data_IF_056792133864
#
_entry.id   IF_056792133864
#
_cell.length_a   1.000
_cell.length_b   1.000
_cell.length_c   1.000
_cell.angle_alpha   90.00
_cell.angle_beta   90.00
_cell.angle_gamma   90.00
#
_symmetry.space_group_name_H-M   'P 1'
#
loop_
_entity.id
_entity.type
_entity.pdbx_description
1 polymer ?
#
# COMPACT_ATOMS: atom_id res chain seq x y z
N UNK A 1 -2.82 3.23 13.91
CA UNK A 1 -2.91 1.80 13.22
C UNK A 1 -3.77 1.28 13.10
N UNK A 2 -5.06 0.77 14.16
CA UNK A 2 -6.07 0.05 13.99
C UNK A 2 -6.79 0.48 13.09
N UNK A 3 -7.26 1.76 12.45
CA UNK A 3 -8.21 2.18 11.59
C UNK A 3 -8.11 1.82 10.53
N UNK A 4 -6.58 1.75 9.72
CA UNK A 4 -5.88 1.53 8.34
C UNK A 4 -6.22 0.37 7.94
N UNK A 5 -5.94 -0.36 9.26
CA UNK A 5 -6.00 -2.38 9.10
C UNK A 5 -7.30 -2.48 9.12
N UNK A 6 -8.44 -1.93 9.91
CA UNK A 6 -9.94 -2.33 9.59
C UNK A 6 -10.57 -1.59 8.02
N UNK A 7 -9.67 -0.44 7.93
CA UNK A 7 -9.93 0.37 6.65
C UNK A 7 -9.77 -1.26 5.51
N UNK A 8 -8.18 -1.65 5.54
CA UNK A 8 -8.36 -2.27 4.46
C UNK A 8 -8.98 -3.86 4.79
N UNK A 9 -9.50 -4.08 5.75
CA UNK A 9 -10.10 -5.29 5.85
C UNK A 9 -11.44 -5.04 5.23
N UNK A 10 -12.18 -3.68 5.35
CA UNK A 10 -13.09 -4.06 5.13
C UNK A 10 -13.70 -3.00 3.55
N UNK A 11 -12.19 -2.57 3.04
CA UNK A 11 -12.31 -2.29 1.28
C UNK A 11 -12.42 -3.46 0.56
N UNK A 12 -13.36 -3.16 -0.58
CA UNK A 12 -13.96 -4.36 -1.95
C UNK A 12 -13.38 -4.67 -3.08
N UNK A 13 -13.24 -5.49 -2.70
CA UNK A 13 -11.87 -6.02 -3.60
C UNK A 13 -12.71 -6.24 -5.06
N UNK A 14 -12.43 -5.47 -5.82
CA UNK A 14 -13.39 -5.30 -7.38
C UNK A 14 -12.55 -6.02 -8.20
N UNK A 15 -11.38 -6.37 -7.99
CA UNK A 15 -10.96 -6.92 -8.88
C UNK A 15 -9.92 -7.93 -8.73
N UNK A 16 -9.86 -8.66 -9.54
CA UNK A 16 -8.39 -10.36 -9.18
C UNK A 16 -7.39 -9.84 -8.58
N UNK A 17 -6.35 -9.10 -9.38
CA UNK A 17 -4.97 -8.80 -9.35
C UNK A 17 -4.37 -7.23 -9.78
N UNK A 18 -3.59 -6.47 -9.72
CA UNK A 18 -3.05 -5.71 -9.73
C UNK A 18 -1.54 -5.59 -9.57
N UNK A 19 -1.11 -4.56 -10.59
CA UNK A 19 0.37 -4.65 -10.97
C UNK A 19 0.45 -2.85 -11.34
N UNK A 20 1.56 -2.50 -10.59
CA UNK A 20 2.26 -1.35 -10.26
C UNK A 20 3.72 -1.62 -10.51
N UNK A 21 4.10 -1.15 -12.11
CA UNK A 21 5.58 -0.66 -12.88
C UNK A 21 5.27 -0.39 -14.16
N UNK A 22 6.55 -0.45 -14.38
CA UNK A 22 6.62 -0.14 -15.84
C UNK A 22 7.62 -1.03 -16.54
N UNK A 23 7.86 -0.83 -17.59
CA UNK A 23 8.30 -1.56 -18.89
C UNK A 23 10.28 -1.82 -18.05
N UNK A 24 10.95 -3.44 -18.19
CA UNK A 24 12.42 -2.87 -18.01
C UNK A 24 12.86 -3.00 -19.15
N UNK A 25 14.81 -2.51 -19.07
CA UNK A 25 15.30 -2.32 -20.43
C UNK A 25 15.39 -3.96 -20.44
N UNK A 26 16.19 -4.19 -21.59
CA UNK A 26 16.32 -5.46 -22.89
C UNK A 26 17.61 -5.51 -21.55
N UNK A 27 17.60 -6.92 -21.95
CA UNK A 27 18.49 -8.09 -21.14
C UNK A 27 18.65 -7.91 -19.13
N UNK A 28 17.62 -7.58 -18.50
CA UNK A 28 17.24 -7.50 -17.32
C UNK A 28 16.46 -8.86 -16.67
N UNK A 29 16.74 -9.09 -15.69
CA UNK A 29 16.07 -10.51 -15.19
C UNK A 29 14.60 -10.42 -15.43
N UNK A 30 14.32 -9.35 -14.48
CA UNK A 30 12.70 -8.84 -14.61
C UNK A 30 12.01 -8.52 -16.18
N UNK A 31 12.85 -8.65 -16.93
CA UNK A 31 11.70 -7.98 -18.23
C UNK A 31 11.02 -8.88 -18.75
N UNK A 32 11.29 -9.92 -18.64
CA UNK A 32 10.09 -11.08 -19.51
C UNK A 32 9.21 -11.27 -18.29
N UNK A 33 9.48 -11.05 -17.01
CA UNK A 33 8.19 -10.95 -15.72
C UNK A 33 7.08 -9.95 -15.74
N UNK A 34 7.54 -8.34 -15.88
CA UNK A 34 6.98 -7.77 -16.13
C UNK A 34 6.16 -7.23 -17.29
N UNK A 35 6.81 -7.61 -18.56
CA UNK A 35 6.59 -7.39 -19.86
C UNK A 35 5.46 -8.58 -20.22
N UNK A 36 5.16 -9.64 -19.07
CA UNK A 36 3.72 -10.53 -19.36
C UNK A 36 2.92 -10.15 -18.97
N UNK A 37 3.34 -9.81 -17.14
CA UNK A 37 2.29 -9.04 -16.12
C UNK A 37 1.39 -8.59 -17.01
N UNK A 38 2.32 -7.08 -18.00
CA UNK A 38 1.51 -5.61 -18.30
C UNK A 38 1.01 -6.08 -19.56
N UNK A 39 1.30 -7.25 -20.50
CA UNK A 39 0.47 -7.84 -21.05
C UNK A 39 -0.98 -8.50 -20.70
N UNK A 40 -0.78 -9.09 -20.32
CA UNK A 40 -2.03 -9.30 -19.55
C UNK A 40 -2.91 -8.49 -19.18
N UNK A 41 -2.39 -7.61 -18.12
CA UNK A 41 -3.12 -6.90 -17.49
C UNK A 41 -3.98 -5.97 -18.09
N UNK A 42 -3.51 -5.80 -19.56
CA UNK A 42 -3.92 -5.03 -20.62
C UNK A 42 -5.36 -5.43 -21.07
N UNK A 43 -4.78 -6.73 -20.93
CA UNK A 43 -6.45 -7.94 -22.15
C UNK A 43 -7.21 -7.85 -21.26
N UNK A 44 -6.93 -7.90 -19.65
CA UNK A 44 -8.21 -8.14 -18.61
C UNK A 44 -8.71 -7.19 -17.79
N UNK A 45 -10.17 -7.45 -17.88
CA UNK A 45 -10.98 -6.54 -16.95
C UNK A 45 -10.85 -6.81 -15.61
N UNK A 46 -10.36 -7.68 -14.96
CA UNK A 46 -10.00 -8.24 -13.75
C UNK A 46 -8.66 -7.74 -13.06
N UNK A 47 -7.98 -7.21 -13.63
CA UNK A 47 -6.34 -6.09 -13.42
C UNK A 47 -6.78 -4.86 -13.42
N UNK A 48 -6.19 -4.20 -12.39
CA UNK A 48 -5.66 -2.85 -12.15
C UNK A 48 -4.09 -2.69 -12.64
N UNK A 49 -3.92 -1.90 -13.83
CA UNK A 49 -2.77 -1.72 -14.52
C UNK A 49 -2.55 -0.29 -14.03
N UNK A 50 -1.24 0.27 -13.23
CA UNK A 50 -0.98 1.43 -12.31
C UNK A 50 0.74 1.42 -13.36
N UNK A 51 0.82 1.96 -15.17
CA UNK A 51 1.97 1.64 -15.61
C UNK A 51 2.62 3.07 -15.45
N UNK A 52 3.76 3.05 -14.28
CA UNK A 52 5.24 4.08 -14.68
C UNK A 52 5.81 4.06 -15.09
N UNK A 53 5.44 5.35 -16.20
CA UNK A 53 6.09 5.75 -17.29
C UNK A 53 7.85 5.81 -16.74
N UNK A 54 8.14 7.08 -15.86
CA UNK A 54 9.50 7.41 -15.10
C UNK A 54 9.48 7.16 -13.68
N UNK A 55 10.54 7.00 -12.92
CA UNK A 55 10.55 7.25 -11.49
C UNK A 55 10.20 8.21 -10.90
N UNK A 56 10.01 9.42 -11.53
CA UNK A 56 9.62 10.48 -10.30
C UNK A 56 7.67 10.27 -10.32
N UNK A 57 7.32 10.02 -11.59
CA UNK A 57 5.59 9.50 -11.85
C UNK A 57 5.05 8.17 -10.50
N UNK A 58 6.26 7.72 -9.81
CA UNK A 58 5.55 6.52 -8.86
C UNK A 58 5.18 7.45 -7.54
N UNK A 59 6.10 8.90 -7.11
CA UNK A 59 5.45 9.37 -5.74
C UNK A 59 4.25 10.15 -5.60
N UNK A 60 4.13 10.84 -6.97
CA UNK A 60 2.98 11.01 -6.90
C UNK A 60 1.52 10.86 -6.84
N UNK A 61 1.53 9.36 -7.46
CA UNK A 61 0.50 8.17 -7.62
C UNK A 61 0.40 7.73 -6.29
N UNK A 62 0.72 8.20 -5.29
CA UNK A 62 0.58 6.89 -4.01
C UNK A 62 -1.41 6.68 -3.75
N UNK A 63 -2.01 7.69 -4.31
CA UNK A 63 -3.67 7.66 -3.88
C UNK A 63 -3.56 6.26 -4.91
N UNK A 64 -3.72 6.18 -6.28
CA UNK A 64 -3.46 5.64 -7.30
C UNK A 64 -3.25 4.20 -7.38
N UNK A 65 -1.77 4.28 -6.45
CA UNK A 65 -0.84 2.90 -6.23
C UNK A 65 -2.43 2.08 -4.94
N UNK A 66 -2.55 2.95 -3.60
CA UNK A 66 -3.16 2.85 -2.60
C UNK A 66 -4.47 1.89 -3.24
N UNK A 67 -5.45 2.71 -3.93
CA UNK A 67 -6.39 2.31 -4.32
C UNK A 67 -6.00 1.55 -5.29
N UNK A 68 -5.48 1.22 -6.00
CA UNK A 68 -5.24 -0.12 -6.99
C UNK A 68 -4.96 -1.03 -5.94
N UNK A 69 -4.33 -0.87 -4.81
CA UNK A 69 -3.63 -2.20 -3.61
C UNK A 69 -5.25 -2.41 -3.06
N UNK A 70 -6.10 -1.41 -2.38
CA UNK A 70 -7.54 -1.83 -1.81
C UNK A 70 -8.38 -2.31 -2.80
N UNK A 71 -8.43 -2.51 -4.23
CA UNK A 71 -9.33 -2.69 -5.01
C UNK A 71 -9.23 -4.40 -5.49
N UNK A 72 -7.48 -4.56 -5.03
CA UNK A 72 -7.44 -5.78 -5.79
C UNK A 72 -6.88 -7.26 -4.71
N UNK A 73 -7.21 -8.17 -4.96
CA UNK A 73 -7.69 -9.52 -4.29
C UNK A 73 -5.70 -9.82 -4.16
N UNK A 74 -4.90 -9.86 -5.00
CA UNK A 74 -3.52 -10.19 -5.09
C UNK A 74 -2.87 -8.75 -5.83
N UNK A 75 -1.63 -8.30 -5.15
CA UNK A 75 -0.46 -7.39 -5.60
C UNK A 75 0.29 -7.94 -6.49
N UNK A 76 1.08 -7.91 -7.66
CA UNK A 76 1.59 -8.58 -8.30
C UNK A 76 3.13 -8.07 -8.05
N UNK A 77 4.10 -9.07 -7.76
CA UNK A 77 5.36 -8.44 -7.28
C UNK A 77 6.51 -9.38 -7.99
N UNK A 78 6.80 -8.69 -9.50
CA UNK A 78 7.86 -9.69 -10.08
C UNK A 78 9.50 -9.89 -9.82
N UNK A 79 9.75 -11.08 -9.57
CA UNK A 79 11.44 -11.33 -9.46
C UNK A 79 12.23 -10.44 -9.42
N UNK A 80 12.80 -9.61 -9.00
CA UNK A 80 14.28 -8.79 -9.08
C UNK A 80 13.72 -6.80 -8.57
N UNK A 81 12.53 -6.86 -7.91
CA UNK A 81 12.07 -5.96 -7.67
C UNK A 81 12.41 -5.31 -6.13
N UNK A 82 12.98 -6.04 -5.72
CA UNK A 82 13.32 -5.68 -4.35
C UNK A 82 14.78 -5.96 -3.91
N UNK A 83 15.58 -5.29 -3.77
CA UNK A 83 16.87 -4.87 -2.68
C UNK A 83 16.64 -5.56 -1.46
N UNK A 84 15.60 -5.32 -0.90
CA UNK A 84 14.72 -5.11 0.06
C UNK A 84 14.64 -6.62 1.02
N UNK A 85 14.35 -7.65 0.28
CA UNK A 85 14.43 -8.74 1.11
C UNK A 85 15.03 -9.62 1.87
N UNK A 86 16.07 -9.20 2.22
CA UNK A 86 17.33 -9.00 3.00
C UNK A 86 17.07 -8.28 4.51
N UNK A 87 16.50 -7.29 4.22
CA UNK A 87 16.35 -6.07 5.32
C UNK A 87 14.91 -6.37 6.15
N UNK A 88 13.93 -7.30 5.63
CA UNK A 88 12.56 -7.63 6.36
C UNK A 88 12.91 -9.39 6.63
N UNK A 89 13.59 -9.56 6.48
CA UNK A 89 13.48 -11.40 6.45
C UNK A 89 13.21 -11.60 7.85
N UNK A 90 13.05 -10.38 9.27
CA UNK A 90 12.65 -10.68 10.52
C UNK A 90 11.45 -10.72 11.03
N UNK A 91 11.09 -10.00 9.54
CA UNK A 91 9.29 -9.45 9.81
C UNK A 91 8.59 -10.58 8.81
N UNK A 92 9.05 -11.35 8.49
CA UNK A 92 8.18 -11.89 7.38
C UNK A 92 8.19 -13.73 7.37
N UNK A 93 6.63 -13.82 7.69
CA UNK A 93 6.41 -15.59 7.79
C UNK A 93 7.55 -16.81 7.46
N UNK A 94 7.92 -17.09 7.78
CA UNK A 94 8.74 -18.36 7.77
C UNK A 94 8.32 -19.36 6.57
N UNK A 95 6.98 -19.46 6.44
CA UNK A 95 6.65 -20.18 5.32
C UNK A 95 5.73 -19.03 4.31
N UNK A 96 6.47 -18.99 2.95
CA UNK A 96 5.72 -17.88 1.76
C UNK A 96 4.25 -18.27 2.05
N UNK A 97 3.82 -19.64 1.50
CA UNK A 97 2.44 -20.08 1.50
C UNK A 97 1.58 -19.10 2.28
N UNK A 98 1.73 -19.07 3.51
CA UNK A 98 1.08 -18.49 4.47
C UNK A 98 0.50 -17.01 3.90
N UNK A 99 1.15 -16.51 3.28
CA UNK A 99 0.95 -14.98 2.69
C UNK A 99 0.92 -14.50 1.43
N UNK A 100 2.10 -15.39 0.45
CA UNK A 100 2.52 -15.28 -1.11
C UNK A 100 1.70 -16.50 -1.69
N UNK A 101 1.75 -16.41 -3.24
CA UNK A 101 1.56 -17.05 -4.55
C UNK A 101 2.80 -16.96 -4.85
N UNK A 102 3.67 -18.55 -5.26
CA UNK A 102 4.49 -18.32 -5.84
C UNK A 102 4.13 -18.27 -7.77
N UNK A 103 3.83 -17.95 -8.49
CA UNK A 103 4.04 -18.30 -10.16
C UNK A 103 5.09 -18.22 -10.95
N UNK A 104 4.95 -19.89 -11.19
CA UNK A 104 5.58 -20.76 -11.75
C UNK A 104 6.13 -19.95 -13.13
N UNK A 105 7.30 -20.04 -13.98
CA UNK A 105 7.91 -19.47 -15.20
C UNK A 105 6.63 -19.88 -16.16
N UNK A 106 6.46 -21.47 -16.32
CA UNK A 106 5.48 -21.75 -17.07
C UNK A 106 4.42 -21.36 -16.83
N UNK A 107 3.60 -20.63 -15.65
CA UNK A 107 2.42 -20.38 -15.53
C UNK A 107 2.53 -18.79 -15.67
N UNK A 108 3.46 -18.69 -16.29
CA UNK A 108 3.75 -16.75 -16.79
C UNK A 108 2.46 -16.15 -17.35
N UNK A 109 1.90 -17.19 -18.61
CA UNK A 109 1.30 -16.77 -19.65
C UNK A 109 -0.57 -16.63 -19.31
N UNK A 110 -0.47 -17.10 -17.77
CA UNK A 110 -1.66 -17.35 -17.09
C UNK A 110 -1.82 -17.01 -15.74
N UNK A 111 -1.39 -16.04 -15.66
CA UNK A 111 -1.83 -15.73 -13.89
C UNK A 111 -3.44 -15.26 -13.89
N UNK A 112 -3.92 -14.69 -14.37
CA UNK A 112 -5.48 -15.07 -13.88
C UNK A 112 -5.99 -16.11 -13.87
N UNK A 113 -6.01 -17.02 -14.44
CA UNK A 113 -6.33 -18.55 -14.27
C UNK A 113 -5.12 -19.38 -13.11
N UNK A 114 -4.81 -19.01 -12.80
CA UNK A 114 -3.44 -19.41 -11.54
C UNK A 114 -4.23 -18.86 -10.50
N UNK A 115 -4.47 -17.34 -9.98
CA UNK A 115 -4.84 -16.75 -9.16
C UNK A 115 -6.94 -17.12 -8.91
N UNK A 116 -7.25 -17.31 -9.90
CA UNK A 116 -8.83 -17.15 -9.63
C UNK A 116 -9.24 -18.89 -9.25
N UNK A 117 -8.01 -19.71 -9.03
CA UNK A 117 -8.29 -20.85 -8.36
C UNK A 117 -8.00 -20.86 -7.22
N UNK A 118 -7.81 -19.96 -6.38
CA UNK A 118 -7.15 -19.98 -5.21
C UNK A 118 -8.20 -19.47 -4.81
N UNK A 119 -9.20 -20.09 -3.27
CA UNK A 119 -10.52 -19.72 -2.43
C UNK A 119 -10.64 -18.50 -1.68
N UNK A 120 -11.80 -18.03 -1.83
CA UNK A 120 -11.52 -16.58 -1.06
C UNK A 120 -11.10 -16.86 0.63
N UNK A 121 -11.45 -18.21 1.21
CA UNK A 121 -11.04 -18.52 2.64
C UNK A 121 -9.45 -18.25 2.60
N UNK A 122 -8.80 -18.94 1.47
CA UNK A 122 -7.06 -19.03 1.56
C UNK A 122 -6.83 -17.07 1.43
N UNK A 123 -7.58 -16.86 0.18
CA UNK A 123 -7.29 -15.34 -0.05
C UNK A 123 -7.30 -14.48 1.55
N UNK A 124 -8.67 -14.50 2.22
CA UNK A 124 -8.79 -14.19 3.52
C UNK A 124 -7.84 -14.14 4.52
N UNK A 125 -7.35 -15.38 4.71
CA UNK A 125 -6.22 -15.91 5.27
C UNK A 125 -4.75 -14.86 5.67
N UNK A 126 -4.39 -15.23 3.71
CA UNK A 126 -3.24 -14.92 3.86
C UNK A 126 -3.25 -13.21 3.70
N UNK A 127 -4.59 -12.78 3.56
CA UNK A 127 -4.47 -11.08 3.82
C UNK A 127 -4.78 -10.75 5.07
N UNK A 128 -5.42 -11.23 6.42
CA UNK A 128 -4.74 -11.19 7.58
C UNK A 128 -3.69 -11.55 7.94
N UNK A 129 -2.72 -12.31 7.30
CA UNK A 129 -1.30 -12.52 7.92
C UNK A 129 -0.80 -10.96 7.58
N UNK A 130 -0.76 -10.26 6.11
CA UNK A 130 -0.25 -9.37 5.23
C UNK A 130 -0.50 -7.94 6.09
N UNK A 131 -1.91 -7.74 6.70
CA UNK A 131 -2.23 -6.69 7.40
C UNK A 131 -1.67 -7.54 9.11
N UNK A 132 -1.25 -8.00 9.21
CA UNK A 132 -0.65 -8.15 10.91
C UNK A 132 0.45 -7.54 10.55
N UNK A 133 1.44 -8.02 9.40
CA UNK A 133 2.57 -8.00 8.88
C UNK A 133 2.97 -6.19 8.57
N UNK A 134 2.12 -5.70 7.92
CA UNK A 134 2.84 -4.45 7.63
C UNK A 134 3.29 -3.32 8.52
N UNK A 135 2.61 -2.73 9.50
CA UNK A 135 2.68 -2.24 11.14
C UNK A 135 3.98 -2.40 11.62
N UNK A 136 4.44 -3.98 11.62
CA UNK A 136 5.92 -4.72 12.17
C UNK A 136 6.79 -4.24 11.11
N UNK A 137 7.13 -4.42 9.62
CA UNK A 137 8.01 -4.01 9.06
C UNK A 137 7.95 -2.05 9.10
N UNK A 138 6.76 -1.54 8.72
CA UNK A 138 6.99 -0.23 8.60
C UNK A 138 7.27 0.75 9.94
N UNK A 139 6.79 0.12 10.70
CA UNK A 139 6.72 0.77 12.19
C UNK A 139 7.56 0.69 13.38
N UNK A 140 7.91 -0.77 13.55
CA UNK A 140 8.94 -1.20 14.67
C UNK A 140 10.02 -2.03 14.12
N UNK A 141 10.99 -1.91 15.52
CA UNK A 141 11.88 -2.78 15.58
C UNK A 141 11.50 -4.02 15.47
N UNK A 142 11.99 -5.18 15.25
CA UNK A 142 11.82 -6.34 15.44
C UNK A 142 12.07 -7.25 16.87
N UNK A 143 12.18 -6.15 17.61
CA UNK A 143 12.70 -6.25 19.92
C UNK A 143 11.48 -5.68 20.38
N UNK A 144 10.51 -4.63 19.56
CA UNK A 144 9.61 -4.03 20.23
C UNK A 144 8.89 -4.83 20.85
N UNK A 145 8.43 -4.55 22.29
CA UNK A 145 7.21 -5.46 23.22
C UNK A 145 5.43 -4.84 22.02
N UNK A 146 5.49 -6.06 22.28
CA UNK A 146 3.77 -5.51 21.06
C UNK A 146 2.85 -5.39 22.27
N UNK A 147 2.62 -6.06 23.59
CA UNK A 147 1.81 -5.50 24.47
C UNK A 147 1.23 -4.34 25.23
N UNK A 148 2.91 -3.46 24.51
CA UNK A 148 2.72 -2.04 25.42
C UNK A 148 2.81 -1.09 23.55
N UNK A 149 2.38 -1.80 22.90
CA UNK A 149 2.30 -0.86 21.62
C UNK A 149 0.69 -0.72 20.98
N UNK A 150 -0.11 0.10 22.01
CA UNK A 150 -1.12 0.77 22.04
C UNK A 150 -0.66 1.78 21.39
N UNK A 151 -0.33 2.10 20.23
CA UNK A 151 0.43 3.48 19.38
C UNK A 151 -0.42 4.53 19.07
N UNK A 152 -0.18 5.76 19.74
CA UNK A 152 -0.77 7.14 18.96
C UNK A 152 0.67 7.23 18.17
N UNK A 153 0.55 7.28 16.86
CA UNK A 153 1.35 7.01 16.08
C UNK A 153 2.57 8.79 16.16
N UNK A 154 3.02 9.00 15.43
CA UNK A 154 3.81 10.50 15.26
C UNK A 154 2.79 11.39 14.61
N UNK A 155 2.03 10.72 13.83
CA UNK A 155 0.83 11.70 13.10
C UNK A 155 -0.27 11.39 13.82
N UNK A 156 -0.55 11.02 14.71
CA UNK A 156 -1.71 10.49 15.45
C UNK A 156 -1.12 12.14 16.58
N UNK A 157 -0.06 11.47 17.25
CA UNK A 157 0.42 12.50 17.95
C UNK A 157 0.84 13.91 17.51
N UNK A 158 1.02 14.43 16.43
CA UNK A 158 1.31 15.30 15.42
C UNK A 158 -0.41 16.16 15.39
N UNK A 159 -0.91 15.04 15.05
CA UNK A 159 -2.40 15.69 15.24
C UNK A 159 -3.50 16.12 16.21
N UNK A 160 -3.25 15.49 17.41
CA UNK A 160 -3.49 15.72 19.14
C UNK A 160 -2.97 17.19 18.95
N UNK A 161 -1.84 17.30 18.99
CA UNK A 161 -1.02 18.65 19.27
C UNK A 161 -1.51 20.09 18.56
N UNK A 162 -1.80 19.49 16.99
CA UNK A 162 -2.11 20.29 15.86
C UNK A 162 -3.73 20.81 16.49
N UNK A 163 -4.34 19.77 17.04
CA UNK A 163 -5.95 19.99 17.18
C UNK A 163 -5.89 21.07 18.49
N UNK A 164 -5.17 20.71 19.51
CA UNK A 164 -4.60 21.33 20.75
C UNK A 164 -4.38 23.25 20.53
N UNK A 165 -3.59 23.18 19.53
CA UNK A 165 -3.00 24.62 18.73
C UNK A 165 -3.98 25.52 18.04
N UNK A 166 -5.24 24.89 17.36
CA UNK A 166 -6.01 25.55 16.67
C UNK A 166 -7.27 25.74 18.07
N UNK A 167 -7.77 25.37 18.53
CA UNK A 167 -8.41 25.68 20.11
C UNK A 167 -7.83 26.73 20.39
N UNK A 168 -6.41 26.87 20.82
CA UNK A 168 -5.89 27.71 21.30
C UNK A 168 -6.43 29.40 20.67
N UNK A 169 -5.88 29.07 19.35
CA UNK A 169 -6.26 30.13 18.34
C UNK A 169 -8.02 30.53 17.88
N UNK A 170 -8.68 29.63 18.32
CA UNK A 170 -10.12 29.85 18.15
C UNK A 170 -10.49 30.63 19.44
N UNK A 171 -9.71 30.19 20.54
CA UNK A 171 -10.21 31.04 21.77
C UNK A 171 -9.88 32.11 22.09
N UNK A 172 -8.37 32.34 21.60
CA UNK A 172 -7.79 33.81 21.69
C UNK A 172 -8.51 34.64 20.69
N UNK A 173 -8.65 33.64 19.48
CA UNK A 173 -9.76 34.83 18.52
C UNK A 173 -11.23 35.58 18.92
N UNK A 174 -11.68 34.92 20.33
CA UNK A 174 -12.93 35.75 21.03
C UNK A 174 -12.78 36.27 22.22
N UNK A 175 -11.86 36.68 22.97
CA UNK A 175 -11.38 37.80 22.99
C UNK A 175 -10.29 39.19 22.46
N UNK A 176 -10.86 39.44 21.54
CA UNK A 176 -10.46 40.93 21.52
C UNK A 176 -9.12 41.17 21.08
N UNK A 177 -9.11 41.22 19.37
CA UNK A 177 -8.92 42.96 19.42
C UNK A 177 -9.05 43.16 17.57
N UNK A 178 -9.65 44.14 17.20
CA UNK A 178 -9.94 44.28 15.44
C UNK A 178 -8.23 44.35 14.41
N UNK A 179 -8.64 43.31 13.53
CA UNK A 179 -7.05 43.44 13.05
C UNK A 179 -7.51 44.16 11.79
N UNK A 180 -6.76 44.69 11.27
CA UNK A 180 -6.99 45.42 9.67
C UNK A 180 -7.48 44.51 8.57
N UNK A 181 -8.07 44.89 7.30
CA UNK A 181 -8.35 44.38 6.48
C UNK A 181 -7.28 44.03 5.81
N UNK A 182 -6.91 43.25 5.65
CA UNK A 182 -5.76 42.50 5.01
C UNK A 182 -6.17 41.25 4.85
N UNK A 183 -6.44 41.05 3.42
CA UNK A 183 -6.60 39.86 1.77
C UNK A 183 -6.85 38.37 2.55
N UNK A 184 -8.08 38.02 2.15
CA UNK A 184 -8.14 36.23 2.19
C UNK A 184 -7.27 36.00 1.30
N UNK A 185 -6.69 34.83 2.08
CA UNK A 185 -5.44 34.24 0.99
C UNK A 185 -7.24 32.96 0.62
N UNK A 186 -7.15 32.77 -0.46
CA UNK A 186 -8.30 31.76 -0.66
C UNK A 186 -7.41 30.56 -1.18
N UNK A 187 -7.66 29.39 -0.44
CA UNK A 187 -6.80 28.24 -0.53
C UNK A 187 -7.64 27.58 -1.52
N UNK A 188 -8.63 27.00 -2.76
CA UNK A 188 -9.19 25.79 -2.81
C UNK A 188 -7.92 24.70 -3.13
N UNK A 189 -8.84 23.46 -2.79
CA UNK A 189 -8.50 22.15 -2.66
C UNK A 189 -7.13 21.31 -3.07
#
# INVERSE_FOLDING_TARGET
MSSWQNEVRRSKRTHLFSFVGGTRPKGHVAEVYQSAVISQCKNSKNCILVFCKHWVSAWDAADEILGAMKRARFCIQPPGDTRTRRSFEWYIPERREDWSVFIRPEQLNKIEDVLSKIPEKEIQRMREVVIWMIPRVTYAHPSANWAEIGFRDAVDTALVELTKRVRHIKDNSSTGTAVAPGKLALWEA
#
